data_IF_799385168021
#
_entry.id   IF_799385168021
#
_cell.length_a   1.000
_cell.length_b   1.000
_cell.length_c   1.000
_cell.angle_alpha   90.00
_cell.angle_beta   90.00
_cell.angle_gamma   90.00
#
_symmetry.space_group_name_H-M   'P 1'
#
loop_
_entity.id
_entity.type
_entity.pdbx_description
1 polymer ?
#
# COMPACT_ATOMS: atom_id res chain seq x y z
N UNK A 1 4.94 11.36 -54.90
CA UNK A 1 4.59 10.77 -53.46
C UNK A 1 4.89 9.83 -52.59
N UNK A 2 6.20 9.95 -52.09
CA UNK A 2 6.64 9.16 -51.19
C UNK A 2 5.92 8.89 -50.12
N UNK A 3 5.41 7.69 -49.81
CA UNK A 3 4.49 7.36 -48.72
C UNK A 3 5.51 7.31 -47.13
N UNK A 4 5.43 8.33 -46.39
CA UNK A 4 5.93 8.46 -44.96
C UNK A 4 5.37 7.28 -44.22
N UNK A 5 5.62 6.21 -43.76
CA UNK A 5 5.94 4.99 -42.58
C UNK A 5 6.24 3.95 -43.03
N UNK A 6 7.36 3.85 -42.83
CA UNK A 6 7.92 2.08 -43.17
C UNK A 6 9.14 2.30 -41.46
N UNK A 7 8.38 2.60 -40.51
CA UNK A 7 8.94 2.96 -39.17
C UNK A 7 9.04 0.84 -38.57
N UNK A 8 9.96 -0.06 -39.01
CA UNK A 8 9.36 -1.49 -38.76
C UNK A 8 9.50 -1.56 -37.20
N UNK A 9 9.29 -1.04 -36.40
CA UNK A 9 9.16 -0.76 -34.83
C UNK A 9 7.64 -0.51 -34.68
N UNK A 10 6.84 -1.68 -33.90
CA UNK A 10 5.67 -1.32 -33.43
C UNK A 10 5.40 -0.01 -32.31
N UNK A 11 4.48 1.16 -33.23
CA UNK A 11 4.38 1.68 -32.20
C UNK A 11 3.76 1.34 -31.54
N UNK A 12 4.43 1.69 -29.82
CA UNK A 12 3.67 1.09 -28.69
C UNK A 12 3.10 2.12 -28.32
N UNK A 13 1.40 2.10 -28.31
CA UNK A 13 0.57 3.18 -27.75
C UNK A 13 -0.37 2.67 -26.57
N UNK A 14 -0.02 3.66 -25.68
CA UNK A 14 -0.98 3.18 -24.27
C UNK A 14 -2.31 2.83 -24.86
N UNK A 15 -2.91 2.35 -23.66
CA UNK A 15 -4.36 1.95 -24.18
C UNK A 15 -5.49 3.44 -23.96
N UNK A 16 -6.28 4.18 -24.98
CA UNK A 16 -7.65 4.88 -24.94
C UNK A 16 -7.82 5.71 -23.61
N UNK A 17 -7.98 4.08 -22.81
CA UNK A 17 -8.77 4.75 -21.03
C UNK A 17 -7.57 5.49 -20.31
N UNK A 18 -5.91 5.46 -21.33
CA UNK A 18 -5.41 6.30 -19.76
C UNK A 18 -4.97 7.55 -20.57
N UNK A 19 -5.84 8.21 -21.67
CA UNK A 19 -5.58 9.49 -21.75
C UNK A 19 -6.64 9.72 -21.03
N UNK A 20 -7.64 9.34 -20.70
CA UNK A 20 -8.63 10.12 -19.67
C UNK A 20 -8.74 9.64 -18.23
N UNK A 21 -6.95 9.07 -17.61
CA UNK A 21 -6.71 9.24 -16.16
C UNK A 21 -6.53 11.01 -16.18
N UNK A 22 -7.26 11.49 -15.32
CA UNK A 22 -6.65 12.54 -14.51
C UNK A 22 -5.78 12.72 -13.21
N UNK A 23 -4.66 13.56 -13.45
CA UNK A 23 -3.58 13.18 -12.29
C UNK A 23 -4.97 13.62 -11.12
N UNK A 24 -4.29 12.42 -9.87
CA UNK A 24 -5.11 12.79 -8.71
C UNK A 24 -4.88 14.23 -8.42
N UNK A 25 -5.75 15.21 -7.63
CA UNK A 25 -5.55 16.62 -7.58
C UNK A 25 -4.90 16.65 -6.67
N UNK A 26 -4.95 15.82 -5.01
CA UNK A 26 -3.60 16.07 -4.18
C UNK A 26 -2.53 15.93 -4.58
N UNK A 27 -2.21 14.55 -5.38
CA UNK A 27 -0.54 15.09 -5.92
C UNK A 27 -0.03 16.12 -6.49
N UNK A 28 -1.16 16.99 -7.06
CA UNK A 28 -0.70 18.62 -7.55
C UNK A 28 -0.25 19.57 -6.26
N UNK A 29 -0.78 19.44 -5.79
CA UNK A 29 -1.28 20.11 -4.57
C UNK A 29 0.23 19.79 -3.77
N UNK A 30 0.50 18.81 -3.56
CA UNK A 30 1.74 18.50 -3.19
C UNK A 30 3.16 18.59 -3.84
N UNK A 31 2.80 19.18 -5.22
CA UNK A 31 4.28 19.52 -5.80
C UNK A 31 4.11 20.84 -5.54
N UNK A 32 2.94 21.27 -5.51
CA UNK A 32 2.69 23.03 -5.59
C UNK A 32 3.45 23.36 -4.20
N UNK A 33 2.94 22.62 -2.97
CA UNK A 33 3.48 23.18 -1.67
C UNK A 33 4.64 22.65 -1.24
N UNK A 34 5.51 21.57 -2.29
CA UNK A 34 6.96 21.31 -2.03
C UNK A 34 8.06 22.50 -2.32
N UNK A 35 6.96 23.18 -4.24
CA UNK A 35 8.01 24.41 -4.66
C UNK A 35 8.18 25.18 -3.94
N UNK A 36 6.51 25.56 -3.19
CA UNK A 36 6.72 26.91 -2.23
C UNK A 36 7.73 26.90 -1.28
N UNK A 37 7.76 25.85 -0.72
CA UNK A 37 8.60 25.44 0.54
C UNK A 37 10.36 25.85 -0.09
N UNK A 38 10.27 24.92 -0.73
CA UNK A 38 11.90 25.40 -1.89
C UNK A 38 12.10 26.97 -2.14
N UNK A 39 11.09 27.70 -2.43
CA UNK A 39 10.97 29.14 -2.47
C UNK A 39 11.37 29.87 -0.97
N UNK A 40 11.17 29.22 -0.50
CA UNK A 40 11.01 29.48 1.13
C UNK A 40 9.36 29.88 1.53
N UNK A 41 8.29 29.73 1.40
CA UNK A 41 7.52 30.28 1.78
C UNK A 41 6.46 29.67 3.20
N UNK A 42 7.64 28.55 3.88
CA UNK A 42 7.33 27.51 5.22
C UNK A 42 5.99 27.24 5.23
N UNK A 43 5.18 26.44 4.14
CA UNK A 43 4.07 26.12 4.13
C UNK A 43 3.78 24.87 5.16
N UNK A 44 3.19 25.01 5.93
CA UNK A 44 2.71 23.93 6.92
C UNK A 44 1.45 23.27 5.94
N UNK A 45 1.40 21.93 5.45
CA UNK A 45 0.30 21.39 4.53
C UNK A 45 -0.37 20.53 5.67
N UNK A 46 -1.47 20.49 5.88
CA UNK A 46 -2.34 20.23 6.92
C UNK A 46 -3.46 19.42 6.10
N UNK A 47 -3.34 19.35 4.55
CA UNK A 47 -4.15 18.59 3.49
C UNK A 47 -4.14 17.15 3.06
N UNK A 48 -3.34 15.97 3.87
CA UNK A 48 -3.16 14.76 3.94
C UNK A 48 -2.72 14.40 5.36
N UNK A 49 -3.63 13.54 6.17
CA UNK A 49 -3.04 13.33 7.30
C UNK A 49 -2.04 11.96 7.75
N UNK A 50 -0.88 11.77 8.00
CA UNK A 50 -0.24 10.86 8.13
C UNK A 50 0.34 11.01 8.85
N UNK A 51 0.96 9.43 9.59
CA UNK A 51 2.32 9.34 11.11
C UNK A 51 2.93 10.11 10.67
N UNK A 52 3.33 11.36 12.00
CA UNK A 52 4.66 12.22 11.81
C UNK A 52 5.75 11.46 12.35
N UNK A 53 5.37 10.73 13.33
CA UNK A 53 6.51 10.07 14.42
C UNK A 53 7.00 8.41 13.32
N UNK A 54 8.14 8.24 14.01
CA UNK A 54 8.55 6.79 13.80
C UNK A 54 7.82 6.12 14.46
N UNK A 55 8.23 4.66 13.86
CA UNK A 55 7.26 3.24 14.99
C UNK A 55 8.30 3.10 15.88
N UNK A 56 7.98 2.61 16.69
CA UNK A 56 8.66 2.53 18.38
C UNK A 56 10.39 1.96 17.57
N UNK A 57 11.29 1.88 18.68
CA UNK A 57 12.40 1.24 18.53
C UNK A 57 12.58 0.00 18.13
N UNK A 58 11.74 -0.92 18.80
CA UNK A 58 11.74 -2.17 19.32
C UNK A 58 10.73 -3.06 17.97
N UNK A 59 10.05 -1.93 16.91
CA UNK A 59 9.21 -2.15 15.68
C UNK A 59 10.56 -2.46 14.79
N UNK A 60 10.97 -1.30 14.64
CA UNK A 60 12.36 -1.17 13.85
C UNK A 60 13.38 -2.21 13.99
N UNK A 61 13.69 -2.81 15.67
CA UNK A 61 15.19 -3.13 15.60
C UNK A 61 14.58 -4.96 15.14
N UNK A 62 12.84 -5.19 15.70
CA UNK A 62 12.88 -6.77 15.17
C UNK A 62 12.32 -7.11 13.55
N UNK A 63 12.23 -6.06 12.83
CA UNK A 63 12.29 -5.51 11.46
C UNK A 63 13.83 -6.14 10.76
N UNK A 64 14.72 -5.23 11.15
CA UNK A 64 16.11 -5.73 10.81
C UNK A 64 16.75 -6.91 11.23
N UNK A 65 15.92 -7.27 12.57
CA UNK A 65 16.41 -8.53 12.80
C UNK A 65 16.10 -9.79 11.61
N UNK A 66 14.59 -10.24 11.36
CA UNK A 66 14.09 -10.51 10.84
C UNK A 66 14.27 -10.47 9.20
N UNK A 67 14.69 -9.37 8.70
CA UNK A 67 15.23 -9.32 7.25
C UNK A 67 16.64 -9.68 7.26
N UNK A 68 17.29 -9.89 7.80
CA UNK A 68 18.62 -10.30 8.36
C UNK A 68 18.95 -12.01 7.86
N UNK A 69 17.45 -12.90 8.17
CA UNK A 69 16.77 -13.83 8.74
C UNK A 69 17.54 -14.65 7.05
N UNK A 70 17.93 -15.74 7.13
CA UNK A 70 18.12 -16.58 5.04
C UNK A 70 16.42 -17.15 5.10
N UNK A 71 15.99 -17.33 5.90
CA UNK A 71 14.42 -18.21 6.06
C UNK A 71 13.02 -17.51 6.08
N UNK A 72 13.51 -16.33 5.56
CA UNK A 72 12.65 -15.22 5.90
C UNK A 72 12.07 -14.39 3.93
N UNK A 73 13.00 -15.29 3.29
CA UNK A 73 12.83 -14.20 1.95
C UNK A 73 12.05 -15.05 0.96
N UNK A 74 11.74 -16.05 1.00
CA UNK A 74 10.54 -16.92 0.35
C UNK A 74 8.75 -16.65 0.33
N UNK A 75 8.07 -17.00 -0.80
CA UNK A 75 7.02 -16.96 -0.86
C UNK A 75 6.33 -17.49 0.56
N UNK A 76 5.31 -16.76 0.50
CA UNK A 76 4.66 -16.97 2.29
C UNK A 76 2.77 -17.89 1.70
N UNK A 77 2.68 -18.37 2.96
CA UNK A 77 1.14 -18.75 2.13
C UNK A 77 0.15 -17.54 2.14
N UNK A 78 -0.82 -17.94 1.50
CA UNK A 78 -2.04 -16.84 0.80
C UNK A 78 -2.59 -16.36 1.75
N UNK A 79 -2.90 -17.18 2.95
CA UNK A 79 -3.38 -17.06 4.38
C UNK A 79 -2.66 -15.84 5.31
N UNK A 80 -1.12 -15.69 4.99
CA UNK A 80 -0.43 -15.47 5.84
C UNK A 80 0.21 -16.57 6.79
N UNK A 81 1.01 -15.63 7.32
CA UNK A 81 1.86 -16.39 8.08
C UNK A 81 1.39 -16.64 9.69
N UNK A 82 1.44 -18.18 10.02
CA UNK A 82 0.77 -18.39 11.19
C UNK A 82 0.78 -17.86 12.50
N UNK A 83 2.60 -17.20 12.29
CA UNK A 83 2.79 -16.01 13.47
C UNK A 83 2.04 -14.81 13.65
N UNK A 84 1.92 -14.57 12.41
CA UNK A 84 1.14 -13.06 11.93
C UNK A 84 -0.38 -13.47 12.57
N UNK A 85 -0.98 -14.38 12.12
CA UNK A 85 -2.06 -14.45 12.41
C UNK A 85 -2.83 -14.92 13.84
N UNK A 86 -1.62 -16.01 14.57
CA UNK A 86 -1.60 -15.51 16.13
C UNK A 86 -1.49 -14.54 16.72
N UNK A 87 -0.47 -13.64 16.31
CA UNK A 87 -0.54 -12.15 16.64
C UNK A 87 -1.53 -11.53 16.91
N UNK A 88 -2.59 -11.43 15.60
CA UNK A 88 -3.69 -10.94 15.81
C UNK A 88 -4.70 -10.90 16.73
N UNK A 89 -5.26 -12.43 16.63
CA UNK A 89 -6.06 -13.04 17.28
C UNK A 89 -5.62 -12.96 19.40
N UNK A 90 -3.98 -12.91 19.11
CA UNK A 90 -4.07 -12.05 20.88
C UNK A 90 -4.16 -11.00 20.67
N UNK A 91 -3.82 -10.12 20.17
CA UNK A 91 -4.35 -8.70 20.00
C UNK A 91 -5.68 -8.00 20.44
N UNK A 92 -6.68 -8.51 19.60
CA UNK A 92 -7.98 -8.97 19.74
C UNK A 92 -8.58 -8.66 21.28
N UNK A 93 -7.88 -10.17 21.59
CA UNK A 93 -8.27 -10.69 22.63
C UNK A 93 -8.02 -9.99 23.96
N UNK A 94 -6.54 -9.62 24.20
CA UNK A 94 -5.91 -8.12 24.98
C UNK A 94 -6.98 -7.56 25.30
N UNK A 95 -6.72 -6.83 23.84
CA UNK A 95 -7.68 -5.13 23.93
C UNK A 95 -8.90 -4.99 23.87
N UNK A 96 -9.57 -6.23 23.23
CA UNK A 96 -11.27 -5.91 22.87
C UNK A 96 -12.18 -7.44 23.68
N UNK A 97 -11.40 -7.85 24.39
CA UNK A 97 -11.86 -9.13 24.79
C UNK A 97 -12.70 -9.95 24.15
N UNK A 98 -11.61 -10.04 22.81
CA UNK A 98 -12.80 -11.10 21.48
C UNK A 98 -11.84 -11.79 21.25
N UNK A 99 -11.83 -13.26 21.14
CA UNK A 99 -11.56 -14.63 20.72
C UNK A 99 -12.10 -14.85 19.16
N UNK A 100 -11.01 -14.71 18.68
CA UNK A 100 -11.01 -15.71 17.31
C UNK A 100 -9.87 -16.52 16.87
N UNK A 101 -10.41 -16.97 15.99
CA UNK A 101 -9.15 -18.59 15.53
C UNK A 101 -8.75 -17.74 14.65
N UNK A 102 -7.29 -17.64 15.46
CA UNK A 102 -6.25 -17.45 14.00
C UNK A 102 -5.98 -18.72 12.56
N UNK A 103 -6.80 -19.45 12.38
CA UNK A 103 -6.65 -20.40 11.20
C UNK A 103 -7.64 -20.15 10.17
N UNK A 104 -8.60 -19.78 10.81
CA UNK A 104 -10.06 -19.65 9.97
C UNK A 104 -11.13 -18.48 9.84
N UNK A 105 -10.53 -17.40 11.10
CA UNK A 105 -11.21 -15.69 11.37
C UNK A 105 -10.59 -14.80 10.80
N UNK A 106 -8.77 -14.99 10.37
CA UNK A 106 -8.07 -13.87 10.11
C UNK A 106 -7.27 -14.36 9.12
N UNK A 107 -7.83 -12.83 8.31
CA UNK A 107 -7.03 -13.17 6.89
C UNK A 107 -5.77 -11.52 7.30
N UNK A 108 -4.72 -11.67 7.28
CA UNK A 108 -3.93 -10.41 7.31
C UNK A 108 -3.95 -9.52 5.94
N UNK A 109 -4.12 -8.73 5.68
CA UNK A 109 -4.24 -7.99 4.64
C UNK A 109 -3.02 -6.67 4.04
N UNK A 110 -2.68 -6.56 3.29
CA UNK A 110 -2.11 -5.47 2.82
C UNK A 110 -2.33 -3.76 3.44
N UNK A 111 -3.67 -3.80 3.49
CA UNK A 111 -4.30 -2.66 3.81
C UNK A 111 -5.91 -2.76 3.66
N UNK A 112 -6.52 -1.84 4.45
CA UNK A 112 -8.14 -1.93 4.84
C UNK A 112 -8.60 -1.87 3.50
N UNK A 113 -8.46 -0.97 2.34
CA UNK A 113 -8.82 -0.90 1.64
C UNK A 113 -9.05 -2.17 0.30
N UNK A 114 -7.55 -2.97 0.54
CA UNK A 114 -7.97 -4.08 -0.06
C UNK A 114 -9.18 -5.34 0.51
N UNK A 115 -9.09 -5.28 1.64
CA UNK A 115 -10.23 -5.97 2.09
C UNK A 115 -11.78 -5.35 2.17
N UNK A 116 -11.95 -3.92 1.80
CA UNK A 116 -13.12 -4.00 1.25
C UNK A 116 -13.24 -4.34 -0.30
N UNK A 117 -12.29 -4.32 -0.64
CA UNK A 117 -12.21 -4.52 -2.65
C UNK A 117 -12.66 -6.23 -2.38
N UNK A 118 -12.08 -6.94 -1.45
CA UNK A 118 -12.67 -8.78 -0.90
C UNK A 118 -13.93 -8.74 -0.66
N UNK A 119 -13.96 -8.07 0.07
CA UNK A 119 -15.83 -8.36 0.83
C UNK A 119 -16.59 -7.90 -0.26
N UNK A 120 -16.49 -6.72 -1.06
CA UNK A 120 -17.57 -6.38 -2.10
C UNK A 120 -17.83 -7.11 -2.90
N UNK A 121 -16.43 -7.72 -3.36
CA UNK A 121 -16.41 -8.99 -4.44
C UNK A 121 -17.21 -10.10 -4.17
N UNK A 122 -16.97 -10.35 -2.85
CA UNK A 122 -17.46 -11.39 -2.55
C UNK A 122 -19.21 -11.55 -2.05
N UNK A 123 -19.43 -10.11 -1.84
CA UNK A 123 -20.90 -10.32 -1.20
C UNK A 123 -21.79 -9.13 -2.18
N UNK A 124 -21.49 -8.52 -2.76
CA UNK A 124 -22.22 -7.81 -4.12
C UNK A 124 -22.09 -8.16 -5.51
N UNK A 125 -23.19 -8.13 -5.66
CA UNK A 125 -23.91 -8.18 -7.40
C UNK A 125 -23.06 -6.89 -8.26
#
# INVERSE_FOLDING_TARGET
>A
MKSENDNPNPTIRPADRVGEIREYYFSQRLREVARLNAEGYDIISLGIGGPDRPPQPEVIETLCQYARRDDTHSYQPYTGIPELRRAYAGWYNRHYDVTVDPDTEILPLIGSKEGILQLSLTFLN
#
